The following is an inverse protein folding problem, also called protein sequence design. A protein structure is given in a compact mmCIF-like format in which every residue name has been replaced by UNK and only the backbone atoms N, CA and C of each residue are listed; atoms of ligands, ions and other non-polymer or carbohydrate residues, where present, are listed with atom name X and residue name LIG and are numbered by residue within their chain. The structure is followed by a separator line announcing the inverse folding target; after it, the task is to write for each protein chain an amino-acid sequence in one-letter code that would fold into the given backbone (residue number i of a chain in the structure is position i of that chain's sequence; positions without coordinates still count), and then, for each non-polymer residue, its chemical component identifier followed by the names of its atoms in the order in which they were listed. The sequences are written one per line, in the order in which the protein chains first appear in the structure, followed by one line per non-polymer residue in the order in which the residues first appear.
data_IF_060514703530
#
_entry.id   IF_060514703530
#
_cell.length_a   1.000
_cell.length_b   1.000
_cell.length_c   1.000
_cell.angle_alpha   90.00
_cell.angle_beta   90.00
_cell.angle_gamma   90.00
#
_symmetry.space_group_name_H-M   'P 1'
#
loop_
_entity.id
_entity.type
_entity.pdbx_description
1 polymer ?
#
# COMPACT_ATOMS: atom_id res chain seq x y z
N UNK A 1 9.36 7.29 24.44
CA UNK A 1 8.58 7.83 24.00
C UNK A 1 8.17 7.32 22.45
N UNK A 2 9.55 7.41 21.32
CA UNK A 2 9.34 6.99 20.21
C UNK A 2 9.67 5.72 19.45
N UNK A 3 8.89 4.64 20.08
CA UNK A 3 8.56 3.46 20.28
C UNK A 3 7.06 3.73 19.99
N UNK A 4 6.60 3.97 20.76
CA UNK A 4 5.11 4.49 20.33
C UNK A 4 4.55 5.09 19.23
N UNK A 5 5.65 6.12 18.52
CA UNK A 5 5.16 6.99 17.36
C UNK A 5 5.30 5.71 16.41
N UNK A 6 6.66 4.66 16.53
CA UNK A 6 7.12 3.66 15.46
C UNK A 6 5.95 2.92 15.02
N UNK A 7 4.95 2.20 16.32
CA UNK A 7 4.01 1.31 16.33
C UNK A 7 2.98 2.16 15.48
N UNK A 8 2.63 3.04 15.91
CA UNK A 8 1.48 4.14 15.77
C UNK A 8 1.40 4.56 14.03
N UNK A 9 2.94 4.53 13.49
CA UNK A 9 3.00 4.40 12.54
C UNK A 9 2.83 3.24 11.37
N UNK A 10 3.40 2.14 11.79
CA UNK A 10 3.48 0.81 11.03
C UNK A 10 2.14 0.04 11.21
N UNK A 11 1.08 0.73 12.30
CA UNK A 11 -0.21 0.00 12.33
C UNK A 11 -1.04 1.20 11.07
N UNK A 12 -0.64 2.61 10.67
CA UNK A 12 -1.86 3.10 9.70
C UNK A 12 -0.70 2.79 8.53
N UNK A 13 -0.29 2.19 8.22
CA UNK A 13 0.71 1.65 7.00
C UNK A 13 -0.27 0.02 6.75
N UNK A 14 -0.32 -0.50 7.89
CA UNK A 14 -0.86 -1.56 7.42
C UNK A 14 -3.00 -1.40 6.83
N UNK A 15 -3.28 -0.67 7.56
CA UNK A 15 -4.24 -0.14 7.53
C UNK A 15 -4.85 0.46 6.25
N UNK A 16 -3.75 1.08 5.78
CA UNK A 16 -4.13 1.65 4.16
C UNK A 16 -3.68 0.23 3.07
N UNK A 17 -2.74 -0.35 3.38
CA UNK A 17 -2.00 -1.28 2.61
C UNK A 17 -3.46 -2.13 2.57
N UNK A 18 -4.39 -2.71 3.38
CA UNK A 18 -5.46 -4.13 3.69
C UNK A 18 -6.51 -3.00 3.13
N UNK A 19 -6.75 -1.41 2.80
CA UNK A 19 -7.58 -1.16 2.18
C UNK A 19 -7.48 -1.32 0.57
N UNK A 20 -6.09 -0.72 0.51
CA UNK A 20 -6.02 -1.10 -0.88
C UNK A 20 -6.15 -2.35 -1.39
N UNK A 21 -6.04 -3.32 -1.02
CA UNK A 21 -5.52 -4.61 -1.36
C UNK A 21 -7.27 -5.03 -1.53
N UNK A 22 -8.32 -5.00 -0.36
CA UNK A 22 -9.08 -4.74 -0.62
C UNK A 22 -10.20 -4.37 -1.74
N UNK A 23 -9.98 -3.08 -2.16
CA UNK A 23 -10.43 -2.33 -3.15
C UNK A 23 -9.98 -3.39 -4.47
N UNK A 24 -8.73 -3.91 -4.77
CA UNK A 24 -8.30 -4.44 -5.54
C UNK A 24 -9.08 -5.71 -5.83
N UNK A 25 -9.14 -6.22 -4.91
CA UNK A 25 -9.62 -7.95 -4.88
C UNK A 25 -11.17 -7.77 -5.31
N UNK A 26 -11.86 -6.30 -5.08
CA UNK A 26 -13.40 -6.04 -5.45
C UNK A 26 -13.30 -5.51 -7.31
N UNK A 27 -12.08 -4.79 -7.34
CA UNK A 27 -11.88 -4.68 -8.79
C UNK A 27 -11.79 -6.37 -9.59
N UNK A 28 -11.46 -7.32 -9.20
CA UNK A 28 -10.80 -8.62 -9.93
C UNK A 28 -9.54 -8.61 -10.60
N UNK A 29 -9.18 -7.52 -9.56
CA UNK A 29 -7.42 -7.36 -10.50
C UNK A 29 -6.26 -7.86 -9.38
N UNK A 30 -6.67 -9.27 -9.16
CA UNK A 30 -5.52 -9.67 -8.00
C UNK A 30 -4.11 -10.43 -8.87
N UNK A 31 -4.16 -10.57 -9.89
CA UNK A 31 -2.76 -11.57 -10.86
C UNK A 31 -1.56 -10.92 -10.78
N UNK A 32 -1.74 -9.65 -10.21
CA UNK A 32 -0.13 -8.47 -10.46
C UNK A 32 -0.78 -7.28 -9.77
N UNK A 33 0.10 -7.19 -8.24
CA UNK A 33 -0.25 -5.02 -8.17
C UNK A 33 1.02 -5.02 -7.33
N UNK A 34 1.44 -3.61 -7.55
CA UNK A 34 2.55 -3.16 -6.34
C UNK A 34 1.42 -1.91 -5.47
N UNK A 35 2.16 -2.12 -4.22
CA UNK A 35 1.25 -0.41 -3.74
C UNK A 35 3.19 0.27 -3.30
N UNK A 36 2.41 1.10 -3.52
CA UNK A 36 4.28 1.85 -3.40
C UNK A 36 3.77 2.89 -2.62
N UNK A 37 3.81 3.00 -0.93
CA UNK A 37 4.34 3.31 0.39
C UNK A 37 5.08 4.83 0.46
N UNK A 38 4.77 6.23 1.05
CA UNK A 38 5.71 7.02 1.30
C UNK A 38 5.03 7.25 2.02
N UNK A 39 6.06 8.03 3.12
CA UNK A 39 5.59 8.37 3.69
C UNK A 39 6.78 10.43 4.03
N UNK A 40 5.85 10.73 4.26
CA UNK A 40 6.53 12.27 4.25
C UNK A 40 5.60 12.99 5.52
N UNK A 41 6.63 13.82 6.16
CA UNK A 41 6.06 14.59 7.27
C UNK A 41 4.90 14.02 7.83
N UNK A 42 4.78 12.62 8.20
CA UNK A 42 3.98 12.33 9.35
C UNK A 42 2.08 11.72 8.48
N UNK A 43 2.41 12.09 7.06
CA UNK A 43 1.53 11.87 5.85
C UNK A 43 1.65 10.15 5.27
N UNK A 44 1.10 9.67 5.22
CA UNK A 44 0.99 8.13 4.57
C UNK A 44 0.70 8.47 3.44
N UNK A 45 1.22 7.92 2.49
CA UNK A 45 0.93 8.34 0.95
C UNK A 45 0.70 6.61 0.16
N UNK A 46 -0.13 5.69 -0.17
CA UNK A 46 -0.46 4.41 -0.44
C UNK A 46 -0.95 4.66 -1.69
N UNK A 47 -0.23 4.40 -2.77
CA UNK A 47 -0.63 4.51 -4.29
C UNK A 47 -0.40 2.72 -4.92
N UNK A 48 -1.46 2.43 -5.28
CA UNK A 48 -1.37 1.32 -5.82
C UNK A 48 -0.69 2.00 -7.14
N UNK A 49 -0.01 0.97 -8.05
CA UNK A 49 0.64 1.36 -9.26
C UNK A 49 0.52 -0.32 -9.83
N UNK A 50 -0.20 -0.33 -11.45
CA UNK A 50 -0.39 -1.08 -11.96
C UNK A 50 1.00 -1.18 -12.88
N UNK A 51 1.56 -1.97 -12.83
CA UNK A 51 2.88 -2.69 -13.83
C UNK A 51 2.14 -3.97 -14.70
N UNK A 52 1.78 -3.61 -15.67
CA UNK A 52 1.13 -4.62 -16.95
C UNK A 52 2.18 -5.06 -16.97
N UNK A 53 2.68 -6.47 -16.08
CA UNK A 53 3.44 -7.18 -16.58
C UNK A 53 3.39 -7.97 -18.25
N UNK A 54 2.37 -7.57 -18.71
CA UNK A 54 2.50 -8.17 -20.19
C UNK A 54 3.24 -7.79 -20.94
N UNK A 55 4.43 -7.36 -20.85
CA UNK A 55 5.54 -6.71 -21.88
C UNK A 55 6.62 -7.23 -21.34
N UNK A 56 6.61 -8.92 -20.37
CA UNK A 56 7.78 -9.26 -20.12
C UNK A 56 8.28 -10.14 -21.32
N UNK A 57 8.56 -9.77 -22.58
CA UNK A 57 8.56 -10.85 -23.54
C UNK A 57 10.60 -11.00 -23.01
#
# INVERSE_FOLDING_TARGET
MLLRDAEKLKQKIHERVDKAVDSMIKIGTVNYFEINIKHVNGEILCKPSYTEKEKIK
#
